data_IF_187017088473
#
_entry.id   IF_187017088473
#
_cell.length_a   1.000
_cell.length_b   1.000
_cell.length_c   1.000
_cell.angle_alpha   90.00
_cell.angle_beta   90.00
_cell.angle_gamma   90.00
#
_symmetry.space_group_name_H-M   'P 1'
#
loop_
_entity.id
_entity.type
_entity.pdbx_description
1 polymer ?
#
# COMPACT_ATOMS: atom_id res chain seq x y z
N UNK A 1 -8.61 -12.49 -27.72
CA UNK A 1 -7.67 -11.90 -27.47
C UNK A 1 -6.88 -12.31 -25.50
N UNK A 2 -5.82 -12.58 -26.00
CA UNK A 2 -5.37 -12.25 -24.85
C UNK A 2 -5.20 -11.69 -23.72
N UNK A 3 -5.60 -11.46 -22.17
CA UNK A 3 -5.34 -10.55 -22.16
C UNK A 3 -4.47 -9.54 -21.68
N UNK A 4 -4.32 -8.01 -21.65
CA UNK A 4 -2.68 -7.69 -21.61
C UNK A 4 -2.46 -7.61 -20.11
N UNK A 5 -1.11 -7.30 -19.89
CA UNK A 5 -0.51 -7.72 -18.40
C UNK A 5 -1.53 -7.06 -17.53
N UNK A 6 -1.41 -5.65 -17.74
CA UNK A 6 -2.11 -4.56 -16.79
C UNK A 6 -4.04 -5.20 -16.73
N UNK A 7 -4.55 -5.62 -17.70
CA UNK A 7 -5.91 -6.43 -16.90
C UNK A 7 -5.72 -8.04 -16.33
N UNK A 8 -4.56 -8.50 -16.49
CA UNK A 8 -4.27 -10.05 -16.11
C UNK A 8 -4.27 -9.41 -14.05
N UNK A 9 -3.15 -8.33 -14.08
CA UNK A 9 -2.73 -7.73 -12.98
C UNK A 9 -4.56 -7.43 -12.07
N UNK A 10 -5.11 -6.22 -12.93
CA UNK A 10 -6.33 -6.36 -11.89
C UNK A 10 -6.94 -7.13 -11.74
N UNK A 11 -7.34 -8.07 -12.86
CA UNK A 11 -8.44 -9.04 -12.29
C UNK A 11 -7.53 -10.13 -10.80
N UNK A 12 -6.38 -10.27 -10.85
CA UNK A 12 -5.88 -10.69 -10.07
C UNK A 12 -5.45 -10.11 -8.81
N UNK A 13 -5.08 -8.91 -8.44
CA UNK A 13 -5.49 -8.34 -7.52
C UNK A 13 -6.52 -7.27 -6.96
N UNK A 14 -7.98 -7.39 -7.78
CA UNK A 14 -9.21 -6.99 -7.72
C UNK A 14 -9.91 -8.06 -6.17
N UNK A 15 -9.91 -9.33 -6.24
CA UNK A 15 -9.99 -9.52 -5.12
C UNK A 15 -9.15 -9.46 -3.92
N UNK A 16 -7.97 -9.29 -4.29
CA UNK A 16 -7.13 -8.96 -2.89
C UNK A 16 -7.44 -7.58 -2.42
N UNK A 17 -7.93 -7.03 -3.03
CA UNK A 17 -8.46 -5.19 -2.82
C UNK A 17 -8.92 -5.52 -1.67
N UNK A 18 -10.18 -5.70 -2.35
CA UNK A 18 -11.47 -5.94 -1.69
C UNK A 18 -11.48 -6.67 -0.18
N UNK A 19 -10.67 -7.79 0.28
CA UNK A 19 -10.23 -8.33 1.11
C UNK A 19 -9.43 -7.99 1.99
N UNK A 20 -8.79 -6.82 1.83
CA UNK A 20 -8.02 -5.89 2.39
C UNK A 20 -8.65 -4.85 2.90
N UNK A 21 -9.51 -4.27 2.19
CA UNK A 21 -10.03 -3.26 2.51
C UNK A 21 -11.20 -3.53 4.12
N UNK A 22 -11.60 -4.84 3.56
CA UNK A 22 -12.58 -5.43 4.56
C UNK A 22 -11.93 -5.29 6.02
N UNK A 23 -10.80 -5.42 5.46
CA UNK A 23 -10.01 -6.04 6.94
C UNK A 23 -9.43 -4.37 7.86
N UNK A 24 -9.28 -3.32 6.82
CA UNK A 24 -8.94 -2.60 7.36
C UNK A 24 -9.52 -1.50 7.84
N UNK A 25 -11.14 -1.23 7.17
CA UNK A 25 -12.27 -0.98 7.63
C UNK A 25 -12.61 -1.60 8.77
N UNK A 26 -12.15 -2.94 9.25
CA UNK A 26 -12.68 -2.76 10.43
C UNK A 26 -11.44 -2.64 11.71
N UNK A 27 -10.76 -2.47 11.33
CA UNK A 27 -9.31 -2.31 12.60
C UNK A 27 -9.52 -1.03 12.65
N UNK A 28 -9.96 -0.19 11.64
CA UNK A 28 -10.49 1.35 12.49
C UNK A 28 -11.96 1.72 12.68
N UNK A 29 -12.68 0.96 12.42
CA UNK A 29 -14.09 1.01 13.39
C UNK A 29 -13.42 0.30 14.81
N UNK A 30 -12.87 -0.37 15.30
CA UNK A 30 -12.14 -1.24 16.52
C UNK A 30 -11.58 -0.11 16.94
N UNK A 31 -10.79 0.63 16.53
CA UNK A 31 -10.07 1.49 17.04
C UNK A 31 -10.66 3.16 17.14
N UNK A 32 -11.28 2.64 16.16
CA UNK A 32 -12.61 4.18 16.39
C UNK A 32 -13.31 4.23 18.12
N UNK A 33 -13.88 2.62 18.37
CA UNK A 33 -14.53 2.97 19.56
C UNK A 33 -13.82 2.92 20.88
N UNK A 34 -12.22 2.36 20.49
CA UNK A 34 -11.16 2.53 21.63
C UNK A 34 -11.04 3.58 22.10
N UNK A 35 -10.69 4.51 20.72
CA UNK A 35 -10.23 6.08 21.07
C UNK A 35 -11.70 7.32 21.52
N UNK A 36 -12.72 6.79 21.12
CA UNK A 36 -14.26 6.92 21.92
C UNK A 36 -14.47 6.43 23.40
N UNK A 37 -14.08 5.74 23.57
CA UNK A 37 -14.02 4.75 24.75
C UNK A 37 -13.10 5.50 26.00
N UNK A 38 -12.03 5.88 25.37
CA UNK A 38 -10.87 6.69 26.23
C UNK A 38 -11.08 8.42 26.17
N UNK A 39 -11.95 9.05 24.95
CA UNK A 39 -12.57 10.18 25.52
C UNK A 39 -13.56 10.07 26.76
N UNK A 40 -14.14 9.40 26.51
CA UNK A 40 -15.56 9.29 27.79
C UNK A 40 -14.90 8.87 29.29
N UNK A 41 -13.85 8.07 29.12
CA UNK A 41 -13.19 7.71 30.56
C UNK A 41 -12.37 8.74 31.20
N UNK A 42 -11.55 9.47 30.44
CA UNK A 42 -10.44 10.43 30.72
C UNK A 42 -10.68 11.46 31.19
N UNK A 43 -9.92 12.14 32.20
CA UNK A 43 -9.34 13.95 32.34
C UNK A 43 -9.36 14.39 31.05
N UNK A 44 -9.62 15.71 30.65
CA UNK A 44 -9.04 16.16 29.61
C UNK A 44 -8.23 16.22 28.86
N UNK A 45 -8.60 15.73 27.50
CA UNK A 45 -7.31 15.07 26.67
C UNK A 45 -6.97 16.26 25.68
N UNK A 46 -5.43 16.27 26.16
CA UNK A 46 -4.58 17.69 25.61
C UNK A 46 -3.25 16.86 24.44
N UNK A 47 -3.46 15.55 24.31
CA UNK A 47 -2.02 14.91 23.74
C UNK A 47 -2.92 13.62 22.88
N UNK A 48 -2.60 13.25 21.82
CA UNK A 48 -2.85 12.12 20.89
C UNK A 48 -2.42 11.02 21.18
N UNK A 49 -1.21 10.99 21.94
CA UNK A 49 -0.43 10.04 22.95
C UNK A 49 -1.34 9.59 23.77
N UNK A 50 -2.56 10.32 24.38
CA UNK A 50 -3.23 9.55 25.91
C UNK A 50 -4.44 8.78 24.59
N UNK A 51 -4.78 8.86 23.32
CA UNK A 51 -5.86 8.05 22.66
C UNK A 51 -5.44 6.94 22.11
N UNK A 52 -4.08 6.87 21.21
CA UNK A 52 -3.36 6.17 20.38
C UNK A 52 -1.94 5.67 21.12
N UNK A 53 -1.40 4.46 20.40
CA UNK A 53 0.17 4.09 21.06
C UNK A 53 0.98 4.44 19.76
N UNK A 54 1.74 4.84 20.33
CA UNK A 54 3.25 5.09 19.06
C UNK A 54 3.12 4.76 17.75
N UNK A 55 3.95 5.72 16.77
CA UNK A 55 3.33 5.65 15.33
C UNK A 55 3.79 4.36 14.77
N UNK A 56 4.98 3.60 15.39
CA UNK A 56 5.40 2.00 15.03
C UNK A 56 4.38 1.43 15.23
N UNK A 57 4.06 0.87 15.96
CA UNK A 57 2.78 0.17 16.77
C UNK A 57 1.53 0.28 16.03
N UNK A 58 1.26 2.13 15.82
CA UNK A 58 -0.29 2.06 15.15
C UNK A 58 0.07 1.72 13.82
N UNK A 59 1.43 2.01 13.06
CA UNK A 59 1.29 1.30 11.98
C UNK A 59 1.59 -0.20 11.57
N UNK A 60 1.49 -1.11 12.98
CA UNK A 60 2.09 -2.37 12.78
C UNK A 60 0.48 -3.39 13.27
N UNK A 61 -0.02 -2.52 13.74
CA UNK A 61 -2.10 -2.66 14.02
C UNK A 61 -2.43 -2.62 12.27
N UNK A 62 -1.89 -1.79 11.66
CA UNK A 62 -3.07 -1.96 10.36
C UNK A 62 -2.08 -2.88 9.67
N UNK A 63 -0.81 -3.03 9.26
CA UNK A 63 0.25 -3.90 8.08
C UNK A 63 -0.54 -5.27 8.89
N UNK A 64 -0.55 -5.71 9.95
CA UNK A 64 -0.56 -7.11 10.59
C UNK A 64 -1.91 -7.71 10.04
N UNK A 65 -2.84 -6.62 10.09
CA UNK A 65 -3.88 -6.64 9.34
C UNK A 65 -4.52 -7.23 8.23
N UNK A 66 -3.46 -6.98 7.46
CA UNK A 66 -3.73 -7.01 5.78
C UNK A 66 -1.99 -7.84 5.32
N UNK A 67 -1.87 -8.41 6.09
CA UNK A 67 -0.15 -9.22 5.89
C UNK A 67 -0.59 -10.03 4.78
N UNK A 68 -1.41 -10.89 4.72
CA UNK A 68 -1.70 -12.21 4.31
C UNK A 68 -2.00 -11.55 2.77
N UNK A 69 -2.87 -10.50 2.58
CA UNK A 69 -3.09 -9.94 1.20
C UNK A 69 -1.94 -9.37 0.10
N UNK A 70 -1.43 -8.65 1.58
CA UNK A 70 -0.35 -8.10 0.93
C UNK A 70 1.42 -9.04 0.06
N UNK A 71 1.07 -10.47 0.81
CA UNK A 71 1.91 -11.25 0.61
C UNK A 71 0.99 -12.22 -0.67
N UNK A 72 -0.16 -12.35 -0.75
CA UNK A 72 -0.69 -12.94 -1.60
C UNK A 72 -0.47 -11.71 -3.17
N UNK A 73 -0.47 -11.02 -2.92
CA UNK A 73 0.12 -10.29 -4.06
C UNK A 73 1.24 -9.66 -4.61
N UNK A 74 2.27 -10.41 -3.85
CA UNK A 74 3.43 -10.19 -4.05
C UNK A 74 3.74 -11.60 -4.89
N UNK A 75 2.74 -12.68 -3.97
CA UNK A 75 2.93 -14.04 -4.65
C UNK A 75 1.99 -13.64 -6.45
N UNK A 76 1.04 -12.66 -6.95
CA UNK A 76 0.43 -13.19 -8.18
C UNK A 76 1.40 -12.03 -8.46
N UNK A 77 2.33 -11.07 -8.24
CA UNK A 77 3.16 -10.23 -8.95
C UNK A 77 4.65 -11.50 -9.48
N UNK A 78 5.08 -12.22 -8.79
CA UNK A 78 6.06 -13.49 -9.18
C UNK A 78 5.32 -14.50 -10.13
N UNK A 79 3.64 -15.12 -10.14
CA UNK A 79 3.18 -15.97 -10.70
C UNK A 79 2.92 -14.90 -11.91
N UNK A 80 3.08 -14.09 -12.16
CA UNK A 80 3.18 -13.41 -13.65
C UNK A 80 3.78 -13.52 -14.91
N UNK A 81 5.24 -13.09 -13.70
CA UNK A 81 6.70 -13.48 -14.75
C UNK A 81 7.13 -14.79 -14.82
N UNK A 82 7.26 -15.75 -13.89
CA UNK A 82 7.33 -17.13 -13.34
C UNK A 82 6.80 -18.21 -14.25
N UNK A 83 7.51 -19.62 -14.72
CA UNK A 83 6.95 -20.76 -15.06
C UNK A 83 5.80 -20.88 -14.46
N UNK A 84 4.84 -21.59 -14.78
CA UNK A 84 3.90 -22.26 -14.47
C UNK A 84 4.47 -23.13 -13.81
N UNK A 85 3.64 -23.27 -12.31
CA UNK A 85 4.05 -24.04 -11.46
C UNK A 85 5.81 -23.82 -10.41
N UNK A 86 6.42 -22.58 -10.40
CA UNK A 86 7.14 -22.05 -9.76
C UNK A 86 6.33 -21.74 -8.40
N UNK A 87 7.13 -22.62 -7.35
CA UNK A 87 7.33 -22.29 -5.78
C UNK A 87 7.06 -20.77 -5.72
N UNK A 88 6.36 -20.79 -4.17
CA UNK A 88 6.53 -19.52 -3.13
C UNK A 88 7.79 -19.01 -3.46
N UNK A 89 7.65 -17.65 -3.27
CA UNK A 89 8.68 -16.54 -3.06
C UNK A 89 9.33 -16.85 -1.75
N UNK A 90 10.61 -17.14 -2.06
CA UNK A 90 11.98 -16.76 -0.95
C UNK A 90 11.49 -16.14 -0.08
N UNK A 91 12.07 -16.18 1.40
CA UNK A 91 11.29 -15.48 2.01
C UNK A 91 12.24 -14.39 2.59
N UNK A 92 12.99 -13.91 2.04
CA UNK A 92 13.62 -12.57 1.98
C UNK A 92 13.10 -11.62 1.08
N UNK A 93 12.63 -12.01 0.19
CA UNK A 93 11.97 -11.84 -0.98
C UNK A 93 10.25 -11.35 -0.54
N UNK A 94 9.85 -12.35 0.06
CA UNK A 94 8.49 -12.18 0.62
C UNK A 94 8.76 -10.91 1.74
N UNK A 95 9.39 -10.96 2.59
CA UNK A 95 9.66 -9.90 3.41
C UNK A 95 9.77 -8.35 3.22
N UNK A 96 10.42 -8.32 1.38
CA UNK A 96 10.92 -7.42 1.25
C UNK A 96 9.60 -6.87 0.21
N UNK A 97 8.30 -7.66 -0.43
CA UNK A 97 7.66 -7.08 -0.31
C UNK A 97 6.60 -6.80 0.41
N UNK A 98 6.41 -7.83 1.72
CA UNK A 98 5.71 -6.86 2.85
C UNK A 98 6.06 -5.59 3.12
N UNK A 99 7.50 -5.52 3.34
CA UNK A 99 7.66 -4.09 3.84
C UNK A 99 7.44 -3.20 2.55
N UNK A 100 7.26 -3.04 1.52
CA UNK A 100 7.15 -2.06 0.74
C UNK A 100 5.57 -1.90 0.44
N UNK A 101 4.89 -3.06 0.62
CA UNK A 101 3.25 -2.52 1.27
C UNK A 101 3.47 -1.99 2.60
N UNK A 102 3.80 -2.39 3.43
CA UNK A 102 3.83 -1.82 4.78
C UNK A 102 4.20 0.01 4.67
N UNK A 103 5.65 0.21 4.05
CA UNK A 103 6.14 1.84 3.89
C UNK A 103 4.53 2.37 3.25
N UNK A 104 4.35 1.75 2.24
CA UNK A 104 3.33 2.41 1.67
C UNK A 104 1.87 3.14 2.75
N UNK A 105 1.52 1.78 3.23
CA UNK A 105 0.29 2.03 3.93
C UNK A 105 0.76 2.48 5.22
N UNK A 106 2.05 2.95 6.13
CA UNK A 106 2.14 3.27 6.90
C UNK A 106 2.16 5.18 6.54
N UNK A 107 3.09 5.35 5.36
CA UNK A 107 3.40 6.78 5.17
C UNK A 107 1.86 7.63 4.38
N UNK A 108 1.31 6.85 3.76
CA UNK A 108 -0.22 7.65 2.62
C UNK A 108 -1.32 7.27 3.69
N UNK A 109 -1.80 5.92 4.19
CA UNK A 109 -2.88 5.53 5.25
C UNK A 109 -3.18 6.44 6.49
N UNK A 110 -2.01 5.73 7.24
CA UNK A 110 -1.77 5.95 8.55
C UNK A 110 -1.29 7.37 9.56
N UNK A 111 0.09 7.55 8.54
CA UNK A 111 0.38 8.90 9.31
C UNK A 111 -0.24 10.63 8.95
N UNK A 112 -0.89 10.35 7.78
CA UNK A 112 -2.14 11.62 7.48
C UNK A 112 -3.36 11.26 8.38
N UNK A 113 -4.23 9.77 8.67
CA UNK A 113 -4.86 9.90 9.87
C UNK A 113 -4.62 10.15 11.16
N UNK A 114 -3.08 10.08 11.58
CA UNK A 114 -2.45 10.56 12.90
C UNK A 114 -2.87 11.86 13.04
N UNK A 115 -2.11 12.63 11.84
CA UNK A 115 -2.19 14.23 12.14
C UNK A 115 -3.20 14.97 12.07
N UNK A 116 -4.30 14.04 11.55
CA UNK A 116 -5.60 14.39 11.53
C UNK A 116 -6.20 14.61 12.74
N UNK A 117 -5.84 13.41 13.41
CA UNK A 117 -6.32 13.22 14.65
C UNK A 117 -5.96 14.15 15.78
N UNK A 118 -4.57 13.94 16.18
CA UNK A 118 -3.90 15.02 16.50
C UNK A 118 -4.36 16.95 16.09
N UNK A 119 -4.80 16.91 15.02
CA UNK A 119 -5.31 18.38 14.92
C UNK A 119 -6.55 18.11 15.63
N UNK A 120 -7.23 16.98 15.58
CA UNK A 120 -8.68 17.17 16.50
C UNK A 120 -8.42 17.54 18.05
N UNK A 121 -7.69 17.06 18.84
CA UNK A 121 -6.99 16.93 19.90
C UNK A 121 -6.61 18.40 20.66
N UNK A 122 -5.73 19.04 19.90
CA UNK A 122 -5.59 20.09 19.84
C UNK A 122 -6.20 21.60 19.63
N UNK A 123 -7.22 20.99 18.61
CA UNK A 123 -8.41 22.22 18.44
C UNK A 123 -9.57 22.06 19.52
N UNK A 124 -9.33 20.98 20.13
CA UNK A 124 -10.41 21.07 21.15
C UNK A 124 -9.98 21.56 22.71
N UNK A 125 -8.54 21.30 22.86
CA UNK A 125 -7.98 22.01 24.23
C UNK A 125 -8.86 20.82 25.34
N UNK A 126 -8.42 20.28 25.21
CA UNK A 126 -9.34 19.64 26.35
C UNK A 126 -11.12 19.20 26.46
N UNK A 127 -11.62 19.54 25.80
CA UNK A 127 -13.07 19.71 25.35
C UNK A 127 -13.28 17.94 24.54
N UNK A 128 -13.94 16.94 25.73
CA UNK A 128 -13.65 15.53 24.60
C UNK A 128 -14.70 15.42 24.22
N UNK A 129 -15.72 15.98 24.27
CA UNK A 129 -17.33 15.92 23.69
C UNK A 129 -16.72 16.61 22.27
N UNK A 130 -16.10 17.74 22.04
CA UNK A 130 -15.64 18.65 21.05
C UNK A 130 -14.93 17.54 20.08
N UNK A 131 -13.99 16.97 20.96
CA UNK A 131 -12.48 16.22 20.36
C UNK A 131 -13.68 15.00 19.63
N UNK A 132 -14.18 14.52 19.97
CA UNK A 132 -14.79 13.39 20.15
C UNK A 132 -16.30 13.10 18.85
N UNK A 133 -16.54 14.71 18.43
CA UNK A 133 -17.36 14.87 17.32
C UNK A 133 -16.28 14.96 15.35
N UNK A 134 -14.82 15.63 16.14
CA UNK A 134 -14.00 15.66 15.14
C UNK A 134 -13.66 14.66 14.92
N UNK A 135 -13.38 13.58 15.93
CA UNK A 135 -12.59 12.04 16.00
C UNK A 135 -13.65 11.70 14.64
N UNK A 136 -14.96 11.11 15.18
CA UNK A 136 -15.69 10.64 14.53
C UNK A 136 -16.01 10.98 12.77
N UNK A 137 -15.78 12.40 12.55
CA UNK A 137 -15.76 12.44 10.89
C UNK A 137 -14.63 11.77 10.49
N UNK A 138 -13.56 12.20 10.98
CA UNK A 138 -11.72 12.17 10.40
C UNK A 138 -12.02 10.45 10.02
N UNK A 139 -12.14 9.77 11.25
CA UNK A 139 -12.30 8.15 11.17
C UNK A 139 -13.51 7.83 9.88
N UNK A 140 -14.82 8.79 9.99
CA UNK A 140 -15.54 8.33 8.47
C UNK A 140 -15.47 8.39 7.46
N UNK A 141 -14.32 9.59 7.14
CA UNK A 141 -13.69 9.80 6.26
C UNK A 141 -12.61 8.85 5.46
N UNK A 142 -12.11 8.56 6.58
CA UNK A 142 -11.07 7.46 5.66
C UNK A 142 -11.32 6.18 5.72
N UNK A 143 -12.68 5.51 6.16
CA UNK A 143 -13.46 4.55 5.85
C UNK A 143 -14.13 4.41 4.43
N UNK A 144 -14.69 5.59 4.72
CA UNK A 144 -15.41 5.69 3.39
C UNK A 144 -14.86 6.42 1.61
N UNK A 145 -13.65 6.46 1.87
CA UNK A 145 -12.99 7.51 1.05
C UNK A 145 -11.44 6.94 1.15
N UNK A 146 -9.93 7.26 2.05
CA UNK A 146 -9.15 7.05 1.82
C UNK A 146 -8.37 5.08 1.57
N UNK A 147 -9.28 4.67 2.68
CA UNK A 147 -9.04 3.03 2.08
C UNK A 147 -9.58 2.83 0.97
N UNK A 148 -9.93 3.04 0.26
CA UNK A 148 -10.31 2.63 -0.93
C UNK A 148 -9.95 3.42 -2.04
N UNK A 149 -9.32 4.91 -2.04
CA UNK A 149 -8.38 4.83 -2.72
C UNK A 149 -6.82 4.95 -2.74
N UNK A 150 -6.61 5.05 -2.02
CA UNK A 150 -5.00 4.25 -1.44
C UNK A 150 -4.41 2.88 -1.37
N UNK A 151 -5.65 2.32 -1.44
CA UNK A 151 -5.26 0.28 -0.89
C UNK A 151 -4.44 -0.08 -2.43
N UNK A 152 -4.97 0.03 -3.67
CA UNK A 152 -4.92 -0.38 -4.93
C UNK A 152 -3.12 -0.05 -4.91
N UNK A 153 -2.43 0.97 -4.06
CA UNK A 153 -0.92 1.35 -4.29
C UNK A 153 -0.27 0.48 -3.43
N UNK A 154 -0.79 0.18 -2.02
CA UNK A 154 -0.53 -1.27 -1.18
C UNK A 154 -0.09 -1.83 -1.71
N UNK A 155 -1.23 -2.53 -2.56
CA UNK A 155 -1.09 -3.65 -2.91
C UNK A 155 -0.72 -3.91 -4.21
N UNK A 156 -0.44 -2.86 -4.84
CA UNK A 156 0.81 -2.64 -6.15
C UNK A 156 2.11 -2.88 -5.77
N UNK A 157 2.67 -2.03 -4.76
CA UNK A 157 3.98 -2.27 -4.47
C UNK A 157 4.50 -3.64 -3.93
N UNK A 158 3.72 -4.00 -3.24
CA UNK A 158 3.97 -5.91 -3.03
C UNK A 158 3.75 -6.36 -4.36
N UNK A 159 2.81 -6.15 -4.99
CA UNK A 159 3.00 -6.87 -6.10
C UNK A 159 4.29 -6.94 -7.25
N UNK A 160 4.64 -5.89 -6.97
CA UNK A 160 5.66 -5.56 -8.17
C UNK A 160 6.93 -5.75 -7.78
N UNK A 161 7.18 -5.61 -5.80
CA UNK A 161 8.22 -6.44 -5.37
C UNK A 161 8.23 -7.90 -5.87
N UNK A 162 6.67 -8.57 -6.14
CA UNK A 162 6.79 -10.23 -6.00
C UNK A 162 7.42 -10.36 -7.61
N UNK A 163 7.19 -9.19 -8.51
CA UNK A 163 7.55 -9.40 -10.04
C UNK A 163 9.16 -9.32 -9.95
N UNK A 164 9.98 -8.35 -9.72
CA UNK A 164 11.02 -8.55 -9.32
C UNK A 164 11.84 -9.79 -8.94
N UNK A 165 11.19 -10.05 -7.76
CA UNK A 165 11.70 -11.36 -7.04
C UNK A 165 12.02 -12.36 -7.69
N UNK A 166 10.74 -12.56 -8.55
CA UNK A 166 10.90 -13.84 -9.72
C UNK A 166 11.79 -13.64 -10.53
N UNK A 167 12.35 -12.77 -11.54
CA UNK A 167 12.64 -12.42 -12.23
C UNK A 167 14.38 -12.84 -12.05
N UNK A 168 15.19 -13.40 -12.90
CA UNK A 168 16.41 -14.21 -12.66
C UNK A 168 17.90 -12.99 -12.81
N UNK A 169 18.45 -12.85 -11.14
CA UNK A 169 19.64 -11.31 -11.54
C UNK A 169 20.53 -11.50 -13.38
N UNK A 170 20.56 -10.68 -13.99
CA UNK A 170 20.77 -10.27 -14.99
C UNK A 170 19.62 -10.52 -16.36
N UNK A 171 18.49 -11.02 -15.89
CA UNK A 171 17.62 -11.13 -16.97
C UNK A 171 17.05 -9.78 -17.60
N UNK A 172 16.67 -9.87 -18.91
CA UNK A 172 16.80 -8.47 -18.99
C UNK A 172 15.43 -8.10 -19.19
N UNK A 173 14.93 -6.70 -18.89
CA UNK A 173 13.51 -6.31 -18.26
C UNK A 173 13.41 -4.96 -19.01
N UNK A 174 12.01 -4.78 -19.27
CA UNK A 174 11.47 -3.57 -19.78
C UNK A 174 10.55 -2.86 -18.95
N UNK A 175 10.39 -1.46 -18.83
CA UNK A 175 9.49 -0.87 -18.20
C UNK A 175 8.13 -0.46 -18.73
N UNK A 176 7.09 -0.69 -18.50
CA UNK A 176 6.13 -0.66 -19.38
C UNK A 176 5.01 0.01 -18.53
N UNK A 177 4.32 1.39 -19.40
CA UNK A 177 3.87 2.34 -18.91
C UNK A 177 2.29 1.56 -19.33
N UNK A 178 0.93 1.67 -18.48
CA UNK A 178 0.05 1.80 -19.06
C UNK A 178 -0.68 2.70 -20.15
N UNK A 179 -1.13 2.64 -21.49
CA UNK A 179 -1.85 3.35 -22.29
C UNK A 179 -3.19 3.73 -22.19
N UNK A 180 -3.66 3.18 -21.13
CA UNK A 180 -4.84 3.83 -20.71
C UNK A 180 -5.10 4.25 -19.92
N UNK A 181 -4.07 4.60 -19.48
CA UNK A 181 -4.03 6.18 -18.27
C UNK A 181 -2.75 7.13 -18.98
N UNK A 182 -2.55 8.21 -18.56
CA UNK A 182 -1.60 8.82 -18.50
C UNK A 182 -0.53 8.55 -18.29
N UNK A 183 0.52 8.20 -18.18
CA UNK A 183 1.82 7.98 -17.55
C UNK A 183 2.67 9.24 -16.42
N UNK A 184 2.98 8.80 -15.83
CA UNK A 184 3.55 9.69 -14.79
C UNK A 184 5.25 10.06 -15.64
N UNK A 185 5.68 11.17 -15.69
CA UNK A 185 7.28 11.45 -15.65
C UNK A 185 8.56 10.43 -15.54
N UNK A 186 8.36 9.84 -14.21
CA UNK A 186 8.78 8.60 -13.94
C UNK A 186 8.31 7.10 -14.97
N UNK A 187 7.55 6.96 -15.21
CA UNK A 187 7.19 5.96 -15.83
C UNK A 187 7.68 6.42 -17.77
N UNK A 188 7.25 7.55 -17.70
CA UNK A 188 8.08 7.64 -19.03
C UNK A 188 9.20 7.55 -19.39
N UNK A 189 10.27 8.36 -18.47
CA UNK A 189 11.85 8.22 -18.46
C UNK A 189 12.05 6.32 -17.81
N UNK A 190 11.64 5.91 -17.34
CA UNK A 190 11.69 4.18 -17.12
C UNK A 190 11.40 3.44 -18.33
N UNK A 191 10.52 4.02 -19.17
CA UNK A 191 10.01 3.25 -20.21
C UNK A 191 10.78 3.55 -21.71
N UNK A 192 11.25 4.64 -22.07
CA UNK A 192 12.71 5.52 -22.68
C UNK A 192 13.67 4.73 -22.59
N UNK A 193 14.16 4.25 -21.12
CA UNK A 193 14.99 3.55 -21.55
C UNK A 193 15.62 2.52 -22.09
N UNK A 194 14.49 1.77 -22.48
CA UNK A 194 14.44 0.38 -23.09
C UNK A 194 14.48 -0.85 -22.60
N UNK A 195 15.43 -2.10 -22.54
CA UNK A 195 15.62 -2.60 -21.54
C UNK A 195 17.01 -3.08 -20.51
N UNK A 196 17.13 -3.02 -19.62
CA UNK A 196 18.20 -3.22 -18.71
C UNK A 196 18.35 -4.40 -18.22
N UNK A 197 19.63 -4.80 -17.32
CA UNK A 197 19.31 -5.78 -16.53
C UNK A 197 18.58 -6.11 -15.32
N UNK A 198 18.15 -6.91 -14.77
CA UNK A 198 17.29 -6.92 -13.92
C UNK A 198 17.94 -6.90 -12.72
N UNK A 199 17.78 -5.92 -11.84
CA UNK A 199 18.43 -5.68 -10.46
C UNK A 199 19.13 -4.15 -10.25
N UNK A 200 19.51 -3.86 -11.91
CA UNK A 200 19.70 -2.59 -12.05
C UNK A 200 18.62 -1.37 -11.87
N UNK A 201 19.22 -0.16 -11.88
CA UNK A 201 18.20 0.81 -11.50
C UNK A 201 17.73 1.68 -12.53
N UNK A 202 16.67 2.02 -13.14
CA UNK A 202 15.98 2.59 -14.10
C UNK A 202 16.57 3.91 -13.74
N UNK A 203 16.32 4.77 -15.27
CA UNK A 203 16.98 6.48 -15.05
C UNK A 203 16.61 7.13 -13.43
N UNK A 204 15.73 6.76 -13.23
CA UNK A 204 15.23 7.90 -12.30
C UNK A 204 15.62 7.04 -10.55
N UNK A 205 16.39 5.63 -10.84
CA UNK A 205 16.81 5.03 -9.68
C UNK A 205 15.93 3.90 -9.14
N UNK A 206 14.64 3.86 -9.48
CA UNK A 206 13.96 2.43 -9.42
C UNK A 206 14.06 1.54 -9.71
N UNK A 207 14.25 0.27 -9.29
CA UNK A 207 14.50 -1.07 -9.74
C UNK A 207 13.39 -1.57 -9.88
N UNK A 208 12.27 -1.24 -9.24
CA UNK A 208 10.78 -2.27 -9.76
C UNK A 208 9.50 -1.04 -10.34
N UNK A 209 8.75 -1.41 -10.72
CA UNK A 209 7.63 -0.49 -10.84
C UNK A 209 7.09 -1.27 -9.55
N UNK A 210 5.74 -0.30 -9.08
CA UNK A 210 5.10 1.28 -9.70
C UNK A 210 6.15 2.37 -9.48
N UNK A 211 6.50 2.97 -10.35
CA UNK A 211 7.09 4.63 -9.94
C UNK A 211 6.83 5.10 -8.64
N UNK A 212 5.96 5.38 -8.44
CA UNK A 212 4.70 5.94 -7.33
C UNK A 212 3.82 5.85 -7.26
N UNK A 213 3.46 6.34 -5.75
CA UNK A 213 1.82 5.92 -5.96
C UNK A 213 0.71 6.61 -6.90
N UNK A 214 -0.11 5.81 -7.50
CA UNK A 214 -0.97 6.23 -8.25
C UNK A 214 -0.31 5.97 -9.72
N UNK A 215 0.48 5.01 -9.95
CA UNK A 215 1.45 4.92 -10.97
C UNK A 215 1.13 3.39 -10.95
N UNK A 216 0.86 3.22 -12.69
CA UNK A 216 0.07 1.73 -13.41
C UNK A 216 1.14 0.53 -13.69
N UNK A 217 2.16 1.77 -13.84
CA UNK A 217 3.31 0.65 -14.65
C UNK A 217 3.83 -0.48 -14.01
N UNK A 218 4.31 -1.59 -14.57
CA UNK A 218 4.73 -2.36 -14.54
C UNK A 218 5.82 -3.16 -15.37
N UNK A 219 6.86 -3.98 -14.70
CA UNK A 219 8.08 -4.19 -14.86
C UNK A 219 7.78 -5.94 -16.07
N UNK A 220 8.30 -6.23 -17.21
CA UNK A 220 8.47 -7.38 -17.33
C UNK A 220 9.71 -7.75 -18.02
N UNK A 221 9.75 -9.69 -18.15
CA UNK A 221 10.84 -9.85 -18.91
C UNK A 221 11.09 -8.90 -20.54
N UNK A 222 12.13 -8.39 -21.15
CA UNK A 222 12.39 -8.33 -22.71
C UNK A 222 11.97 -9.25 -23.26
N UNK A 223 10.99 -9.01 -24.56
CA UNK A 223 10.64 -9.92 -25.38
C UNK A 223 9.72 -10.83 -25.23
N UNK A 224 8.39 -10.62 -23.85
CA UNK A 224 7.52 -11.25 -23.67
C UNK A 224 6.47 -10.79 -24.25
#
# INVERSE_FOLDING_TARGET
MEPTPFEQRDADLTPIIVGAARKLKRVLADEQNEVLEALRRNEPVRALDALLPPVGDHIDRYSNAISDDVAAAAQAGAAMVAPAGSGPLRKADAAAATKAGDDVLGEWLVVPLRERLERCVLDGDGDNAGIGKRVRAVYREWKTQHIDEQLDDVIRSAHGRGVLAAIGTGTSVVWVCDDTRQGCSDCDDNSLAGSISAGEAFPTGHLCAPAHIGCRCILLPAGR
#
